data_IF_431296060071
#
_entry.id   IF_431296060071
#
_cell.length_a   1.000
_cell.length_b   1.000
_cell.length_c   1.000
_cell.angle_alpha   90.00
_cell.angle_beta   90.00
_cell.angle_gamma   90.00
#
_symmetry.space_group_name_H-M   'P 1'
#
loop_
_entity.id
_entity.type
_entity.pdbx_description
1 polymer ?
#
# COMPACT_ATOMS: atom_id res chain seq x y z
N UNK A 1 -16.99 -10.77 -3.44
CA UNK A 1 -17.42 -11.55 -1.90
C UNK A 1 -18.58 -10.63 -1.78
N UNK A 2 -19.73 -11.60 -1.53
CA UNK A 2 -21.05 -11.07 -0.96
C UNK A 2 -21.36 -10.35 -0.22
N UNK A 3 -22.51 -9.57 -0.96
CA UNK A 3 -23.07 -8.04 -0.30
C UNK A 3 -23.03 -8.20 1.29
N UNK A 4 -23.88 -8.96 1.56
CA UNK A 4 -24.19 -9.46 3.05
C UNK A 4 -23.05 -9.41 4.29
N UNK A 5 -21.87 -10.59 3.23
CA UNK A 5 -21.19 -10.69 4.35
C UNK A 5 -20.27 -8.97 4.61
N UNK A 6 -20.17 -7.90 3.16
CA UNK A 6 -19.48 -6.78 3.52
C UNK A 6 -20.45 -6.24 4.22
N UNK A 7 -21.91 -6.24 4.16
CA UNK A 7 -22.30 -5.30 5.40
C UNK A 7 -22.30 -5.68 6.93
N UNK A 8 -22.35 -7.39 6.79
CA UNK A 8 -21.83 -7.22 8.52
C UNK A 8 -20.45 -6.85 8.69
N UNK A 9 -19.09 -6.69 7.75
CA UNK A 9 -17.84 -6.83 8.24
C UNK A 9 -17.54 -5.75 8.60
N UNK A 10 -18.55 -4.35 7.74
CA UNK A 10 -18.42 -2.54 7.90
C UNK A 10 -19.57 -2.28 9.02
N UNK A 11 -20.71 -3.21 9.66
CA UNK A 11 -20.82 -3.25 10.64
C UNK A 11 -19.90 -3.33 11.70
N UNK A 12 -19.74 -4.47 12.05
CA UNK A 12 -18.52 -4.88 13.06
C UNK A 12 -17.65 -3.98 13.20
N UNK A 13 -16.87 -3.41 11.91
CA UNK A 13 -15.92 -2.41 12.09
C UNK A 13 -16.06 -1.19 12.58
N UNK A 14 -17.64 -0.35 12.23
CA UNK A 14 -17.41 1.12 12.50
C UNK A 14 -18.79 0.77 13.20
N UNK A 15 -19.52 -0.32 13.64
CA UNK A 15 -20.73 -0.17 14.34
C UNK A 15 -21.84 0.53 13.87
N UNK A 16 -21.64 1.09 12.51
CA UNK A 16 -22.59 1.58 11.68
C UNK A 16 -23.59 0.68 11.40
N UNK A 17 -24.63 0.76 11.27
CA UNK A 17 -25.65 -0.30 10.34
C UNK A 17 -26.06 0.75 9.09
N UNK A 18 -25.77 0.41 7.70
CA UNK A 18 -25.25 0.66 6.33
C UNK A 18 -26.29 -0.06 5.71
N UNK A 19 -27.62 0.68 4.66
CA UNK A 19 -28.70 0.07 4.11
C UNK A 19 -27.90 -0.01 2.38
N UNK A 20 -27.57 -1.02 1.96
CA UNK A 20 -27.50 -1.96 0.73
C UNK A 20 -27.56 -0.38 -0.37
N UNK A 21 -28.38 0.62 -0.12
CA UNK A 21 -28.50 1.77 -1.00
C UNK A 21 -27.80 3.10 -0.67
N UNK A 22 -26.96 2.80 0.73
CA UNK A 22 -25.95 3.93 0.63
C UNK A 22 -25.07 4.03 0.30
N UNK A 23 -24.72 5.32 -0.29
CA UNK A 23 -23.36 5.94 -1.32
C UNK A 23 -21.84 5.17 -0.86
N UNK A 24 -21.98 4.95 1.08
CA UNK A 24 -20.89 4.50 1.60
C UNK A 24 -20.26 2.78 1.49
N UNK A 25 -21.71 2.11 1.10
CA UNK A 25 -21.83 0.87 0.57
C UNK A 25 -21.34 0.99 -0.59
N UNK A 26 -22.12 1.28 -1.29
CA UNK A 26 -21.65 1.29 -2.47
C UNK A 26 -20.27 1.46 -3.27
N UNK A 27 -19.70 2.46 -2.59
CA UNK A 27 -18.23 2.52 -2.42
C UNK A 27 -17.37 1.39 -1.90
N UNK A 28 -17.90 1.00 -0.87
CA UNK A 28 -17.17 0.44 -0.38
C UNK A 28 -17.01 -1.38 -1.36
N UNK A 29 -18.52 -1.20 -2.07
CA UNK A 29 -18.96 -2.87 -2.69
C UNK A 29 -17.87 -2.72 -3.72
N UNK A 30 -17.89 -1.54 -4.23
CA UNK A 30 -17.06 -0.83 -5.51
C UNK A 30 -15.74 -1.12 -5.40
N UNK A 31 -14.90 -0.77 -4.61
CA UNK A 31 -13.74 -1.28 -4.45
C UNK A 31 -13.19 -1.90 -3.78
N UNK A 32 -13.94 -3.04 -2.88
CA UNK A 32 -14.06 -4.54 -2.96
C UNK A 32 -14.30 -5.47 -4.20
N UNK A 33 -15.26 -5.28 -5.11
CA UNK A 33 -15.38 -5.53 -6.85
C UNK A 33 -14.08 -5.39 -7.62
N UNK A 34 -13.05 -4.37 -7.53
CA UNK A 34 -12.29 -3.68 -8.10
C UNK A 34 -10.88 -4.34 -7.77
N UNK A 35 -10.72 -4.26 -6.62
CA UNK A 35 -9.62 -5.33 -6.37
C UNK A 35 -9.32 -6.80 -6.05
N UNK A 36 -10.78 -7.29 -6.22
CA UNK A 36 -11.18 -8.58 -6.78
C UNK A 36 -10.49 -8.72 -8.00
N UNK A 37 -11.29 -8.03 -8.81
CA UNK A 37 -10.95 -7.95 -10.64
C UNK A 37 -9.20 -8.13 -10.64
N UNK A 38 -8.97 -6.66 -9.64
CA UNK A 38 -7.19 -6.78 -10.17
C UNK A 38 -6.52 -7.94 -9.54
N UNK A 39 -7.06 -8.67 -8.57
CA UNK A 39 -5.79 -9.88 -7.75
C UNK A 39 -6.14 -10.85 -8.87
N UNK A 40 -7.37 -11.01 -9.11
CA UNK A 40 -7.37 -12.57 -10.26
C UNK A 40 -6.63 -11.92 -12.05
N UNK A 41 -6.18 -10.61 -12.14
CA UNK A 41 -5.51 -10.07 -13.65
C UNK A 41 -4.39 -10.51 -13.10
N UNK A 42 -3.97 -10.26 -11.69
CA UNK A 42 -2.62 -10.37 -11.13
C UNK A 42 -2.07 -11.82 -11.20
N UNK A 43 -2.94 -12.88 -10.70
CA UNK A 43 -2.89 -13.98 -10.28
C UNK A 43 -2.66 -14.97 -11.84
N UNK A 44 -3.06 -14.30 -12.83
CA UNK A 44 -3.36 -14.86 -14.27
C UNK A 44 -2.00 -15.06 -14.69
N UNK A 45 -1.56 -13.25 -14.49
CA UNK A 45 -0.28 -12.93 -15.24
C UNK A 45 0.73 -13.90 -14.41
N UNK A 46 0.82 -14.06 -13.09
CA UNK A 46 1.63 -14.68 -12.51
C UNK A 46 2.02 -15.89 -13.00
N UNK A 47 0.47 -16.82 -13.39
CA UNK A 47 0.94 -18.54 -13.86
C UNK A 47 1.37 -17.93 -15.16
N UNK A 48 1.03 -17.28 -15.63
CA UNK A 48 1.27 -17.33 -17.35
C UNK A 48 2.70 -17.03 -16.84
N UNK A 49 3.34 -16.39 -16.20
CA UNK A 49 5.04 -15.72 -16.17
C UNK A 49 5.16 -17.14 -15.36
N UNK A 50 5.44 -17.81 -15.07
CA UNK A 50 5.31 -18.69 -14.28
C UNK A 50 5.64 -20.32 -14.86
N UNK A 51 4.59 -20.53 -16.07
CA UNK A 51 4.45 -21.36 -16.78
C UNK A 51 5.49 -21.12 -17.95
N UNK A 52 6.06 -20.23 -18.43
CA UNK A 52 6.89 -19.46 -19.01
C UNK A 52 8.32 -19.88 -18.42
N UNK A 53 8.34 -19.43 -17.36
CA UNK A 53 9.41 -19.68 -16.67
C UNK A 53 9.90 -21.36 -16.38
N UNK A 54 9.15 -22.15 -16.00
CA UNK A 54 8.92 -23.96 -16.21
C UNK A 54 9.57 -24.14 -17.38
N UNK A 55 9.18 -23.73 -18.90
CA UNK A 55 9.46 -23.71 -20.42
C UNK A 55 10.80 -23.76 -20.33
N UNK A 56 11.76 -22.58 -19.94
CA UNK A 56 12.69 -22.22 -20.23
C UNK A 56 13.30 -22.79 -18.97
N UNK A 57 12.95 -23.46 -18.12
CA UNK A 57 13.94 -23.75 -16.87
C UNK A 57 14.14 -25.35 -17.73
N UNK A 58 13.26 -26.14 -18.23
CA UNK A 58 13.26 -27.46 -18.83
C UNK A 58 13.99 -27.19 -20.36
N UNK A 59 14.25 -26.13 -21.19
CA UNK A 59 14.51 -25.57 -22.42
C UNK A 59 16.20 -25.74 -21.81
N UNK A 60 16.43 -24.87 -20.97
CA UNK A 60 17.59 -24.66 -20.15
C UNK A 60 18.58 -26.17 -19.64
N UNK A 61 17.57 -27.01 -19.08
CA UNK A 61 18.18 -28.19 -18.57
C UNK A 61 18.14 -29.47 -19.40
N UNK A 62 18.19 -28.85 -20.55
CA UNK A 62 17.91 -29.73 -21.92
C UNK A 62 17.21 -30.85 -21.68
N UNK A 63 15.63 -31.02 -20.97
CA UNK A 63 14.94 -31.84 -21.23
C UNK A 63 13.91 -31.33 -21.70
N UNK A 64 13.65 -32.03 -23.06
CA UNK A 64 12.80 -32.39 -24.26
C UNK A 64 10.67 -32.02 -23.75
N UNK A 65 10.34 -31.08 -24.44
CA UNK A 65 9.04 -30.80 -24.14
C UNK A 65 8.44 -32.11 -24.16
N UNK A 66 7.37 -32.86 -22.73
CA UNK A 66 6.80 -33.36 -22.54
C UNK A 66 5.42 -33.51 -23.30
N UNK A 67 5.13 -34.41 -24.67
CA UNK A 67 4.12 -34.06 -25.52
C UNK A 67 3.04 -34.47 -24.63
N UNK A 68 1.42 -34.07 -24.50
CA UNK A 68 0.79 -34.48 -24.21
C UNK A 68 -0.27 -35.25 -25.15
N UNK A 69 -0.61 -36.05 -24.55
CA UNK A 69 -1.08 -37.51 -25.26
C UNK A 69 -0.80 -39.40 -25.23
N UNK A 70 -1.91 -39.72 -23.81
CA UNK A 70 -1.99 -40.91 -23.07
C UNK A 70 -1.83 -42.24 -24.35
N UNK A 71 -2.26 -43.07 -23.06
CA UNK A 71 -1.91 -44.10 -22.43
C UNK A 71 -1.45 -45.56 -21.92
N UNK A 72 -1.20 -46.25 -20.97
CA UNK A 72 -0.98 -47.77 -21.48
C UNK A 72 0.74 -47.97 -21.20
N UNK A 73 0.58 -48.78 -19.98
CA UNK A 73 1.01 -49.81 -19.16
C UNK A 73 2.18 -50.31 -19.92
N UNK A 74 3.65 -50.56 -19.10
CA UNK A 74 3.99 -52.02 -18.74
C UNK A 74 5.18 -51.86 -17.41
N UNK A 75 4.66 -52.19 -15.92
CA UNK A 75 6.32 -52.64 -15.93
C UNK A 75 6.37 -53.93 -15.93
N UNK A 76 7.25 -55.09 -15.91
CA UNK A 76 8.47 -55.19 -14.77
C UNK A 76 9.76 -54.63 -15.09
N UNK A 77 11.19 -55.33 -14.46
CA UNK A 77 10.91 -55.88 -13.25
C UNK A 77 12.72 -55.32 -12.66
N UNK A 78 12.80 -55.26 -11.19
CA UNK A 78 14.19 -55.39 -10.52
C UNK A 78 15.38 -56.04 -11.01
N UNK A 79 16.59 -55.42 -11.02
CA UNK A 79 17.13 -56.13 -10.00
C UNK A 79 18.63 -55.11 -9.97
N UNK A 80 18.49 -54.28 -8.70
CA UNK A 80 20.01 -54.25 -8.05
C UNK A 80 19.57 -53.37 -6.43
N UNK A 81 18.80 -54.50 -5.55
CA UNK A 81 19.42 -54.54 -4.70
C UNK A 81 20.07 -53.51 -3.50
N UNK A 82 19.19 -52.78 -2.83
CA UNK A 82 19.46 -53.08 -1.13
C UNK A 82 20.81 -52.48 -0.48
N UNK A 83 20.26 -51.59 0.13
CA UNK A 83 20.08 -51.57 1.91
C UNK A 83 20.40 -50.21 2.44
N UNK A 84 19.68 -49.67 3.16
CA UNK A 84 19.85 -49.10 4.38
C UNK A 84 18.79 -48.10 5.01
N UNK A 85 18.37 -48.01 5.88
CA UNK A 85 17.08 -47.70 6.80
C UNK A 85 16.96 -46.29 6.71
N UNK A 86 16.24 -45.34 7.69
CA UNK A 86 15.82 -44.25 7.82
C UNK A 86 16.39 -43.58 8.62
N UNK A 87 17.46 -42.32 8.62
CA UNK A 87 17.77 -41.09 9.24
C UNK A 87 18.13 -40.29 8.51
N UNK A 88 17.75 -39.17 9.21
CA UNK A 88 18.16 -37.71 8.57
C UNK A 88 19.78 -37.38 8.76
N UNK A 89 20.12 -36.87 7.41
CA UNK A 89 21.58 -36.45 7.54
C UNK A 89 21.11 -34.95 6.70
N UNK A 90 20.94 -34.13 7.09
CA UNK A 90 20.97 -32.57 7.24
C UNK A 90 22.35 -32.56 6.20
N UNK A 91 22.65 -32.26 4.88
CA UNK A 91 23.63 -31.26 4.59
C UNK A 91 24.09 -29.94 5.42
N UNK A 92 25.32 -29.87 5.90
CA UNK A 92 25.32 -28.72 6.65
C UNK A 92 25.14 -27.52 5.87
N UNK A 93 24.04 -26.52 6.25
CA UNK A 93 24.51 -24.92 6.02
C UNK A 93 25.76 -24.62 6.06
N UNK A 94 26.99 -24.82 5.17
CA UNK A 94 28.32 -24.20 5.02
C UNK A 94 27.16 -22.54 4.62
N UNK A 95 27.15 -21.83 5.14
CA UNK A 95 26.89 -20.03 5.75
C UNK A 95 28.29 -19.73 5.33
N UNK A 96 28.07 -19.79 3.82
CA UNK A 96 29.46 -18.77 3.15
C UNK A 96 28.80 -17.46 3.26
N UNK A 97 30.24 -16.58 4.12
CA UNK A 97 29.91 -14.97 4.37
C UNK A 97 29.63 -14.38 3.17
N UNK A 98 28.37 -13.64 3.16
CA UNK A 98 28.36 -12.73 2.07
C UNK A 98 29.54 -12.39 2.74
N UNK A 99 30.92 -11.98 1.35
CA UNK A 99 31.47 -10.66 1.27
C UNK A 99 31.20 -9.18 1.05
N UNK A 100 30.48 -8.98 2.25
CA UNK A 100 30.12 -7.51 1.73
C UNK A 100 31.62 -6.95 1.66
N UNK A 101 31.88 -6.36 0.33
CA UNK A 101 32.99 -5.71 -0.04
C UNK A 101 32.35 -4.26 -0.13
N UNK A 102 33.42 -3.55 1.04
CA UNK A 102 32.89 -1.85 0.72
C UNK A 102 33.54 -1.95 -0.73
N UNK A 103 33.21 -2.15 -1.53
CA UNK A 103 33.99 -1.33 -3.29
C UNK A 103 33.07 -0.24 -3.34
N UNK A 104 34.03 0.96 -3.68
CA UNK A 104 33.16 1.83 -4.14
C UNK A 104 32.68 1.80 -5.50
N UNK A 105 31.47 2.36 -5.89
CA UNK A 105 31.05 2.12 -6.67
C UNK A 105 31.05 2.20 -8.25
N UNK A 106 30.69 0.90 -9.14
CA UNK A 106 31.59 0.98 -10.17
C UNK A 106 30.90 1.86 -11.01
N UNK A 107 31.53 2.67 -12.35
CA UNK A 107 31.10 3.75 -12.93
C UNK A 107 29.62 3.09 -13.90
N UNK A 108 29.67 1.63 -14.00
CA UNK A 108 28.34 0.85 -14.80
C UNK A 108 27.02 1.06 -13.48
N UNK A 109 27.74 0.70 -12.32
CA UNK A 109 26.78 0.68 -11.01
C UNK A 109 26.09 2.53 -11.07
N UNK A 110 26.72 3.42 -11.01
CA UNK A 110 26.51 5.12 -10.80
C UNK A 110 25.59 5.16 -12.09
N UNK A 111 25.66 4.53 -12.97
CA UNK A 111 25.08 4.83 -14.57
C UNK A 111 22.93 4.25 -14.35
N UNK A 112 23.50 2.67 -13.94
CA UNK A 112 22.21 2.17 -13.45
C UNK A 112 21.78 2.87 -12.26
N UNK A 113 22.12 3.58 -10.97
CA UNK A 113 21.52 3.93 -10.12
C UNK A 113 21.02 5.13 -10.57
N UNK A 114 21.92 5.75 -11.49
CA UNK A 114 21.03 7.53 -12.29
C UNK A 114 19.91 7.01 -12.86
N UNK A 115 19.80 5.92 -13.68
CA UNK A 115 18.84 5.61 -14.40
C UNK A 115 17.23 4.84 -13.53
N UNK A 116 17.94 4.31 -12.20
CA UNK A 116 16.88 4.43 -11.42
C UNK A 116 16.18 5.05 -10.48
N UNK A 117 16.66 6.69 -10.08
CA UNK A 117 16.33 7.74 -9.90
C UNK A 117 15.79 8.11 -10.70
N UNK A 118 16.21 8.27 -12.02
CA UNK A 118 15.59 9.04 -12.90
C UNK A 118 14.01 8.42 -13.20
N UNK A 119 13.99 7.08 -13.33
CA UNK A 119 12.79 6.22 -13.38
C UNK A 119 11.57 6.98 -12.14
N UNK A 120 12.31 6.47 -10.93
CA UNK A 120 11.95 6.90 -9.91
C UNK A 120 10.92 8.09 -9.84
N UNK A 121 11.81 9.54 -10.33
CA UNK A 121 11.33 10.41 -10.42
C UNK A 121 10.65 10.83 -11.05
N UNK A 122 10.41 10.34 -12.40
CA UNK A 122 9.62 10.00 -13.53
C UNK A 122 8.00 9.61 -13.10
N UNK A 123 8.52 8.53 -12.41
CA UNK A 123 6.91 7.93 -12.20
C UNK A 123 6.49 8.90 -10.68
N UNK A 124 7.48 9.61 -10.23
CA UNK A 124 6.65 9.95 -8.86
C UNK A 124 5.77 11.49 -9.75
N UNK A 125 6.48 11.83 -10.80
CA UNK A 125 5.86 13.02 -11.75
C UNK A 125 4.67 13.03 -12.14
N UNK A 126 4.42 11.32 -12.95
CA UNK A 126 3.54 10.77 -13.48
C UNK A 126 2.39 10.60 -13.00
N UNK A 127 2.56 9.78 -11.29
CA UNK A 127 1.68 10.14 -10.56
C UNK A 127 1.06 11.10 -9.75
N UNK A 128 1.92 12.10 -9.89
CA UNK A 128 1.33 13.63 -9.43
C UNK A 128 0.52 14.08 -10.17
N UNK A 129 0.87 13.93 -11.67
CA UNK A 129 0.42 15.20 -12.71
C UNK A 129 -0.92 14.14 -13.09
N UNK A 130 -0.70 12.67 -12.36
CA UNK A 130 -1.96 11.79 -13.10
C UNK A 130 -3.16 12.01 -12.09
N UNK A 131 -2.66 12.17 -10.30
CA UNK A 131 -3.29 12.67 -9.14
C UNK A 131 -3.96 14.25 -9.75
N UNK A 132 -3.09 15.00 -10.39
CA UNK A 132 -4.11 16.33 -10.49
C UNK A 132 -5.08 16.56 -11.52
N UNK A 133 -5.05 15.61 -12.48
CA UNK A 133 -5.53 15.40 -13.79
C UNK A 133 -6.41 14.60 -13.51
N UNK A 134 -6.78 13.78 -12.60
CA UNK A 134 -7.77 12.52 -12.18
C UNK A 134 -8.88 13.17 -11.44
N UNK A 135 -8.02 13.80 -10.36
CA UNK A 135 -8.44 14.35 -8.94
C UNK A 135 -8.28 16.01 -9.08
N UNK A 136 -8.89 16.66 -9.84
CA UNK A 136 -9.43 17.82 -9.41
C UNK A 136 -9.44 17.79 -7.42
N UNK A 137 -8.40 18.56 -6.98
CA UNK A 137 -8.57 18.67 -5.64
C UNK A 137 -9.59 19.06 -5.29
N UNK A 138 -10.85 18.21 -4.60
CA UNK A 138 -11.89 18.78 -4.24
C UNK A 138 -11.61 19.70 -2.99
N UNK A 139 -12.21 20.98 -3.07
CA UNK A 139 -12.10 22.11 -2.19
C UNK A 139 -11.52 21.68 -1.17
N UNK A 140 -10.91 22.16 -0.73
CA UNK A 140 -10.70 21.58 0.86
C UNK A 140 -12.09 21.34 1.72
N UNK A 141 -12.10 20.51 2.78
CA UNK A 141 -13.58 20.82 3.53
C UNK A 141 -13.50 22.19 3.82
N UNK A 142 -14.33 23.02 3.27
CA UNK A 142 -14.74 24.52 3.74
C UNK A 142 -15.18 24.47 5.58
N UNK A 143 -13.80 24.50 6.12
CA UNK A 143 -14.38 25.12 7.88
C UNK A 143 -15.24 25.52 7.93
N UNK A 144 -16.31 24.80 8.87
CA UNK A 144 -17.89 25.44 8.42
C UNK A 144 -17.83 26.77 8.61
N UNK A 145 -17.43 27.34 7.45
CA UNK A 145 -17.89 28.83 7.44
C UNK A 145 -18.09 29.95 8.51
N UNK A 146 -17.63 30.89 9.11
CA UNK A 146 -17.27 31.34 10.41
C UNK A 146 -18.97 31.88 9.95
N UNK A 147 -19.98 31.46 10.76
CA UNK A 147 -21.30 31.72 10.66
C UNK A 147 -20.99 33.73 11.11
N UNK A 148 -22.16 34.77 10.15
CA UNK A 148 -21.50 36.02 10.45
C UNK A 148 -21.46 36.71 11.88
N UNK A 149 -22.39 35.75 12.44
CA UNK A 149 -21.76 36.22 14.00
C UNK A 149 -20.45 35.85 14.28
N UNK A 150 -20.13 34.45 14.13
CA UNK A 150 -18.60 34.25 14.66
C UNK A 150 -17.25 35.44 13.28
N UNK A 151 -17.55 35.69 12.54
CA UNK A 151 -16.60 36.46 11.61
C UNK A 151 -16.69 37.88 12.42
N UNK A 152 -17.83 38.68 13.05
CA UNK A 152 -18.00 39.75 14.07
C UNK A 152 -17.60 39.55 15.39
N UNK A 153 -17.67 38.42 15.94
CA UNK A 153 -17.32 37.92 17.25
C UNK A 153 -15.26 38.10 17.32
N UNK A 154 -15.08 37.89 16.01
CA UNK A 154 -13.44 37.88 15.47
C UNK A 154 -13.12 39.40 15.71
N UNK A 155 -13.09 39.94 15.01
CA UNK A 155 -13.21 41.40 14.73
C UNK A 155 -13.21 42.37 16.02
N UNK A 156 -14.35 42.04 16.89
CA UNK A 156 -14.72 42.84 18.13
C UNK A 156 -13.61 42.63 18.95
N UNK A 157 -12.80 41.13 18.99
CA UNK A 157 -12.35 40.42 20.41
C UNK A 157 -11.00 41.05 19.74
N UNK A 158 -10.28 40.93 18.28
CA UNK A 158 -8.75 42.02 17.70
C UNK A 158 -9.15 43.54 17.91
N UNK A 159 -10.33 44.25 18.08
CA UNK A 159 -10.38 45.48 18.65
C UNK A 159 -10.30 45.68 19.90
N UNK A 160 -11.09 44.96 20.94
CA UNK A 160 -10.45 44.83 22.13
C UNK A 160 -8.98 44.49 22.51
N UNK A 161 -8.72 43.74 21.63
CA UNK A 161 -7.02 43.30 22.29
C UNK A 161 -6.06 44.28 21.60
N UNK A 162 -6.06 45.20 20.55
CA UNK A 162 -5.81 46.44 20.63
C UNK A 162 -5.74 47.87 21.49
N UNK A 163 -7.15 47.94 21.69
CA UNK A 163 -7.74 48.56 22.80
C UNK A 163 -6.99 48.05 23.72
N UNK A 164 -7.11 47.05 24.38
CA UNK A 164 -6.05 46.19 25.34
C UNK A 164 -4.56 46.44 25.78
N UNK A 165 -4.33 46.44 24.67
CA UNK A 165 -2.72 46.87 24.30
C UNK A 165 -1.99 48.67 24.38
N UNK A 166 -3.21 49.13 24.13
CA UNK A 166 -2.50 50.32 24.31
C UNK A 166 -3.05 50.86 26.11
N UNK A 167 -3.82 50.15 26.85
CA UNK A 167 -4.09 50.37 28.06
C UNK A 167 -2.71 50.44 29.03
N UNK A 168 -2.38 51.15 29.75
CA UNK A 168 -1.32 51.71 30.68
C UNK A 168 -0.65 50.18 31.61
N UNK A 169 0.41 49.59 31.94
CA UNK A 169 0.98 48.45 32.59
C UNK A 169 0.08 48.10 34.03
N UNK A 170 -0.77 49.03 34.56
CA UNK A 170 -1.22 48.94 35.88
C UNK A 170 -2.45 48.10 35.76
N UNK A 171 -3.13 49.08 34.60
CA UNK A 171 -4.46 48.69 34.00
C UNK A 171 -4.65 47.29 33.00
N UNK A 172 -3.80 46.69 32.47
CA UNK A 172 -3.70 45.51 32.34
C UNK A 172 -3.66 44.39 33.06
N UNK A 173 -2.60 44.37 34.43
CA UNK A 173 -2.48 43.89 35.68
C UNK A 173 -3.45 43.56 36.33
N UNK A 174 -4.71 44.44 36.56
CA UNK A 174 -5.54 44.20 36.95
C UNK A 174 -6.93 43.61 36.52
N UNK A 175 -7.27 44.19 34.87
CA UNK A 175 -7.96 43.33 34.14
C UNK A 175 -7.36 41.46 34.01
N UNK A 176 -6.39 41.32 34.31
CA UNK A 176 -5.58 39.63 34.02
C UNK A 176 -6.15 39.22 35.27
N UNK A 177 -5.95 40.03 36.12
CA UNK A 177 -6.33 39.34 37.57
C UNK A 177 -7.44 38.93 37.79
N UNK A 178 -8.59 40.16 37.41
CA UNK A 178 -10.08 39.95 37.58
C UNK A 178 -10.76 38.50 36.51
N UNK A 179 -10.11 38.58 35.27
CA UNK A 179 -9.91 37.09 34.25
C UNK A 179 -9.59 36.33 35.03
N UNK A 180 -8.40 35.98 35.85
CA UNK A 180 -8.46 34.46 36.62
C UNK A 180 -9.42 34.19 37.63
N UNK A 181 -10.21 35.53 38.28
CA UNK A 181 -10.85 34.79 39.17
C UNK A 181 -11.94 33.79 38.78
N UNK A 182 -11.86 32.69 39.72
CA UNK A 182 -13.10 31.47 38.92
C UNK A 182 -14.80 32.21 39.10
#
# INVERSE_FOLDING_TARGET
MDQLKLRSLVFEKTGVRIDVDDPIFALVALNEAVLAEAVERHIALLDAASRELLAQSRTAAGLAPAAAGAPAATAPDVAAAASAGPAAIVPPLLSRPIATRPGAFQPGELRLLAAAAGVAVLSAVLALAGQALLFQPAPAPQAPALTAAQAGALRDGERLARAVARLDAKTRAQLQAELQKP
#
